data_IF_279906120620
#
_entry.id   IF_279906120620
#
_cell.length_a   1.000
_cell.length_b   1.000
_cell.length_c   1.000
_cell.angle_alpha   90.00
_cell.angle_beta   90.00
_cell.angle_gamma   90.00
#
_symmetry.space_group_name_H-M   'P 1'
#
loop_
_entity.id
_entity.type
_entity.pdbx_description
1 polymer ?
#
# COMPACT_ATOMS: atom_id res chain seq x y z
N UNK A 1 6.64 -3.01 9.61
CA UNK A 1 6.15 -3.66 9.30
C UNK A 1 6.11 -4.98 10.01
N UNK A 2 6.99 -5.49 10.11
CA UNK A 2 7.68 -7.19 10.73
C UNK A 2 6.47 -7.46 12.90
N UNK A 3 6.86 -5.85 13.62
CA UNK A 3 6.29 -5.99 14.38
C UNK A 3 4.74 -6.17 14.55
N UNK A 4 4.20 -5.12 13.32
CA UNK A 4 2.89 -5.06 12.94
C UNK A 4 2.17 -6.50 12.25
N UNK A 5 3.17 -7.16 11.73
CA UNK A 5 2.27 -8.41 10.86
C UNK A 5 2.37 -9.37 12.37
N UNK A 6 3.07 -9.12 13.71
CA UNK A 6 3.26 -9.94 14.95
C UNK A 6 2.14 -9.20 16.01
N UNK A 7 1.41 -8.95 15.57
CA UNK A 7 0.24 -8.27 16.81
C UNK A 7 1.32 -7.37 17.56
N UNK A 8 2.14 -6.83 17.58
CA UNK A 8 3.01 -5.52 18.34
C UNK A 8 2.80 -4.44 17.50
N UNK A 9 1.45 -3.87 17.83
CA UNK A 9 1.09 -2.46 17.53
C UNK A 9 1.07 -1.17 17.98
N UNK A 10 1.49 -1.60 18.78
CA UNK A 10 2.20 -0.42 20.13
C UNK A 10 3.72 -0.27 19.20
N UNK A 11 4.31 -1.42 19.61
CA UNK A 11 6.35 -0.78 18.94
C UNK A 11 6.01 -0.60 17.37
N UNK A 12 5.43 -1.40 16.70
CA UNK A 12 5.05 -1.35 15.36
C UNK A 12 4.69 0.71 15.53
N UNK A 13 3.61 1.43 15.90
CA UNK A 13 3.65 2.65 15.73
C UNK A 13 4.88 3.63 16.42
N UNK A 14 5.59 3.05 17.76
CA UNK A 14 7.23 3.78 17.98
C UNK A 14 7.82 3.96 16.88
N UNK A 15 8.27 2.79 16.21
CA UNK A 15 8.79 2.79 15.41
C UNK A 15 8.76 3.73 13.70
N UNK A 16 7.25 3.53 13.75
CA UNK A 16 6.21 4.28 12.52
C UNK A 16 7.14 6.11 12.97
N UNK A 17 6.59 6.54 14.19
CA UNK A 17 6.97 7.65 14.75
C UNK A 17 8.80 7.92 14.67
N UNK A 18 9.41 7.07 15.29
CA UNK A 18 10.68 7.36 15.05
C UNK A 18 11.31 7.98 13.69
N UNK A 19 10.79 6.51 12.68
CA UNK A 19 10.94 7.01 11.43
C UNK A 19 10.17 8.15 10.62
N UNK A 20 9.39 8.93 11.17
CA UNK A 20 8.51 10.20 11.08
C UNK A 20 9.65 11.10 11.67
N UNK A 21 9.84 10.99 12.41
CA UNK A 21 10.79 12.11 12.90
C UNK A 21 12.32 12.16 12.19
N UNK A 22 12.95 11.34 11.50
CA UNK A 22 14.34 11.54 11.23
C UNK A 22 13.90 11.46 10.09
N UNK A 23 12.44 11.19 8.86
CA UNK A 23 12.27 11.65 7.34
C UNK A 23 12.22 12.80 7.20
N UNK A 24 12.59 13.31 5.77
CA UNK A 24 12.34 14.75 5.29
C UNK A 24 10.75 14.48 5.22
N UNK A 25 10.63 15.94 4.62
CA UNK A 25 9.66 16.55 4.04
C UNK A 25 9.22 15.65 2.84
N UNK A 26 7.74 15.34 2.73
CA UNK A 26 7.44 14.71 0.80
C UNK A 26 7.45 13.07 1.01
N UNK A 27 7.48 12.63 0.13
CA UNK A 27 7.15 10.99 -0.11
C UNK A 27 7.57 9.91 0.83
N UNK A 28 8.64 10.56 1.59
CA UNK A 28 9.25 9.03 2.60
C UNK A 28 8.51 9.47 3.83
N UNK A 29 8.05 10.61 4.05
CA UNK A 29 7.38 11.03 5.46
C UNK A 29 5.75 11.02 5.12
N UNK A 30 5.24 10.89 3.58
CA UNK A 30 4.10 9.84 3.40
C UNK A 30 3.43 8.88 3.61
N UNK A 31 4.51 8.19 2.84
CA UNK A 31 4.78 6.76 3.02
C UNK A 31 4.41 6.09 4.28
N UNK A 32 5.59 6.62 5.40
CA UNK A 32 5.89 6.38 6.90
C UNK A 32 4.11 6.40 7.65
N UNK A 33 4.20 7.58 7.57
CA UNK A 33 2.47 7.59 7.84
C UNK A 33 1.32 6.86 7.17
N UNK A 34 1.33 6.23 6.02
CA UNK A 34 0.32 5.67 5.65
C UNK A 34 0.46 4.47 5.52
N UNK A 35 1.86 4.21 5.26
CA UNK A 35 2.15 2.12 5.51
C UNK A 35 2.11 1.65 6.93
N UNK A 36 3.01 2.33 7.59
CA UNK A 36 3.67 2.42 8.54
C UNK A 36 2.45 2.83 9.89
N UNK A 37 2.43 3.99 10.33
CA UNK A 37 1.58 4.26 11.35
C UNK A 37 -0.11 4.79 11.34
N UNK A 38 -0.47 4.84 10.26
CA UNK A 38 -1.92 4.87 10.46
C UNK A 38 -2.52 3.09 10.39
N UNK A 39 -1.88 2.17 9.91
CA UNK A 39 -2.59 0.63 9.83
C UNK A 39 -2.16 0.32 11.40
N UNK A 40 -0.96 0.74 12.20
CA UNK A 40 -0.82 0.41 13.66
C UNK A 40 -1.95 0.99 14.15
N UNK A 41 -1.73 2.02 14.35
CA UNK A 41 -3.15 2.87 14.65
C UNK A 41 -4.30 2.36 14.48
N UNK A 42 -5.26 2.21 13.54
CA UNK A 42 -5.96 1.73 13.27
C UNK A 42 -6.37 0.26 14.08
N UNK A 43 -5.37 -0.86 13.75
CA UNK A 43 -4.99 -2.24 14.24
C UNK A 43 -5.21 -2.24 16.12
N UNK A 44 -5.15 -0.19 16.66
CA UNK A 44 -5.07 -0.48 18.02
C UNK A 44 -6.25 0.41 18.18
N UNK A 45 -7.16 0.37 17.39
CA UNK A 45 -8.39 0.81 17.75
C UNK A 45 -8.44 2.26 17.70
N UNK A 46 -7.52 3.35 17.60
CA UNK A 46 -7.08 4.17 17.61
C UNK A 46 -7.59 5.07 16.59
N UNK A 47 -9.23 5.28 16.05
CA UNK A 47 -9.81 5.70 14.77
C UNK A 47 -8.94 7.40 14.39
N UNK A 48 -9.44 7.95 15.51
CA UNK A 48 -9.26 9.35 15.47
C UNK A 48 -7.56 9.79 15.26
N UNK A 49 -6.55 8.98 15.58
CA UNK A 49 -5.37 9.07 15.63
C UNK A 49 -4.77 8.96 14.13
N UNK A 50 -5.37 7.73 13.50
CA UNK A 50 -5.19 6.63 12.22
C UNK A 50 -5.58 8.22 11.02
N UNK A 51 -6.98 8.69 10.98
CA UNK A 51 -7.47 9.59 10.59
C UNK A 51 -6.63 10.67 10.54
N UNK A 52 -5.88 11.28 11.41
CA UNK A 52 -5.13 12.12 11.34
C UNK A 52 -3.57 11.90 10.83
N UNK A 53 -3.20 10.72 11.05
CA UNK A 53 -2.49 10.30 9.85
C UNK A 53 -2.19 9.82 8.44
N UNK A 54 -3.60 9.68 8.00
CA UNK A 54 -3.84 9.66 6.69
C UNK A 54 -3.92 11.18 6.23
N UNK A 55 -3.86 12.35 7.00
CA UNK A 55 -4.59 13.88 6.74
C UNK A 55 -3.10 13.77 6.53
N UNK A 56 -2.14 13.74 7.59
CA UNK A 56 -0.46 14.08 7.17
C UNK A 56 -0.22 13.60 6.20
N UNK A 57 -0.52 12.01 5.70
CA UNK A 57 0.36 11.41 4.39
C UNK A 57 0.00 12.49 3.07
N UNK A 58 -1.37 13.07 3.03
CA UNK A 58 -2.26 13.58 2.00
C UNK A 58 -0.96 14.88 1.85
N UNK A 59 -1.21 15.72 2.63
CA UNK A 59 -0.16 16.52 2.65
C UNK A 59 0.65 16.75 2.43
N UNK A 60 1.81 15.74 2.32
CA UNK A 60 3.51 15.29 2.69
C UNK A 60 3.28 14.61 1.32
N UNK A 61 2.32 14.04 0.47
CA UNK A 61 1.80 13.68 -0.83
C UNK A 61 1.86 14.96 -1.99
N UNK A 62 0.81 16.03 -1.09
CA UNK A 62 0.49 17.13 -2.48
C UNK A 62 1.73 18.16 -2.30
N UNK A 63 2.66 18.24 -1.45
CA UNK A 63 3.62 18.93 -0.80
C UNK A 63 5.03 18.66 -2.12
N UNK A 64 4.80 17.36 -2.28
CA UNK A 64 6.08 16.55 -3.59
C UNK A 64 5.80 16.45 -4.62
N UNK A 65 5.24 17.70 -5.41
CA UNK A 65 4.48 17.79 -6.93
C UNK A 65 5.68 17.25 -7.79
N UNK A 66 6.88 17.39 -7.69
CA UNK A 66 7.09 16.36 -8.52
C UNK A 66 8.02 15.14 -8.59
N UNK A 67 7.55 14.43 -7.27
CA UNK A 67 7.64 13.33 -6.44
C UNK A 67 6.35 12.27 -7.87
N UNK A 68 6.08 12.48 -8.76
CA UNK A 68 5.31 12.01 -9.84
C UNK A 68 6.06 11.16 -10.74
N UNK A 69 6.97 10.93 -10.63
CA UNK A 69 7.87 10.80 -11.66
C UNK A 69 7.53 8.89 -12.35
N UNK A 70 6.99 8.65 -13.03
CA UNK A 70 7.14 7.15 -12.99
C UNK A 70 7.84 6.07 -12.94
N UNK A 71 8.23 5.23 -12.16
CA UNK A 71 9.18 4.02 -12.24
C UNK A 71 10.04 3.58 -10.73
N UNK A 72 9.23 4.42 -9.48
CA UNK A 72 9.45 4.00 -7.55
C UNK A 72 8.61 3.40 -7.98
N UNK A 73 8.68 2.51 -6.60
CA UNK A 73 7.93 1.73 -5.93
C UNK A 73 6.53 2.69 -5.52
N UNK A 74 5.29 2.81 -6.11
CA UNK A 74 4.17 2.56 -5.91
C UNK A 74 3.91 3.32 -4.97
N UNK A 75 3.81 4.98 -4.52
CA UNK A 75 2.67 5.26 -3.43
C UNK A 75 1.81 6.18 -4.25
N UNK A 76 0.74 5.89 -5.14
CA UNK A 76 -0.03 6.60 -6.08
C UNK A 76 -1.24 6.66 -5.67
N UNK A 77 -2.24 7.56 -5.91
CA UNK A 77 -3.77 7.71 -5.52
C UNK A 77 -4.31 6.49 -4.99
N UNK A 78 -3.80 5.07 -6.24
CA UNK A 78 -4.33 3.86 -5.95
C UNK A 78 -4.27 2.90 -5.18
N UNK A 79 -2.61 3.14 -4.68
CA UNK A 79 -2.03 2.36 -3.30
C UNK A 79 -2.84 3.10 -2.06
N UNK A 80 -2.68 4.36 -1.96
CA UNK A 80 -3.41 4.63 -0.74
C UNK A 80 -5.02 4.61 -0.92
N UNK A 81 -5.39 4.21 -1.72
CA UNK A 81 -7.10 3.95 -1.63
C UNK A 81 -7.30 2.47 -0.62
N UNK A 82 -6.02 1.54 -1.37
CA UNK A 82 -5.97 0.35 -0.53
C UNK A 82 -5.51 0.53 1.04
N UNK A 83 -4.39 1.26 1.38
CA UNK A 83 -4.33 1.31 2.80
C UNK A 83 -5.97 2.37 3.17
N UNK A 84 -6.46 2.83 2.82
CA UNK A 84 -7.77 3.29 3.60
C UNK A 84 -8.68 2.56 3.28
N UNK A 85 -8.84 1.44 2.50
CA UNK A 85 -10.03 0.19 2.62
C UNK A 85 -9.28 -0.85 3.45
N UNK A 86 -8.44 -1.41 3.78
CA UNK A 86 -7.79 -1.50 4.86
C UNK A 86 -7.51 -1.52 6.19
N UNK A 87 -7.91 -0.06 6.67
CA UNK A 87 -7.68 0.56 7.67
C UNK A 87 -9.00 -0.19 8.86
N UNK A 88 -10.23 0.35 8.19
CA UNK A 88 -11.48 -0.05 9.02
C UNK A 88 -11.55 -1.90 9.07
N UNK A 89 -10.72 -2.55 8.53
CA UNK A 89 -11.34 -4.24 8.36
C UNK A 89 -10.25 -4.82 9.65
N UNK A 90 -9.18 -3.59 9.91
CA UNK A 90 -8.46 -4.22 11.58
C UNK A 90 -8.99 -3.62 12.93
N UNK A 91 -10.22 -2.91 12.64
CA UNK A 91 -10.66 -2.66 13.83
C UNK A 91 -11.95 -3.22 13.65
N UNK A 92 -12.27 -3.62 15.01
CA UNK A 92 -14.30 -4.48 15.02
C UNK A 92 -15.08 -3.63 14.05
N UNK A 93 -16.32 -4.19 14.36
CA UNK A 93 -17.29 -3.61 13.48
C UNK A 93 -18.14 -2.75 14.00
N UNK A 94 -16.87 -1.40 13.35
CA UNK A 94 -17.69 -0.24 13.77
C UNK A 94 -17.40 1.07 12.98
N UNK A 95 -18.41 1.66 11.66
CA UNK A 95 -18.27 2.71 11.65
C UNK A 95 -17.73 2.71 9.84
N UNK A 96 -18.63 2.63 8.48
CA UNK A 96 -17.56 3.14 7.21
C UNK A 96 -17.37 4.67 7.33
N UNK A 97 -15.77 5.17 6.66
CA UNK A 97 -15.80 6.17 6.26
C UNK A 97 -16.88 6.65 5.40
N UNK A 98 -16.79 7.89 5.94
CA UNK A 98 -17.54 8.92 5.27
C UNK A 98 -17.31 9.53 3.80
N UNK A 99 -17.72 8.80 2.85
CA UNK A 99 -17.63 9.32 1.45
C UNK A 99 -16.80 9.57 1.08
N UNK A 100 -16.21 8.29 0.17
CA UNK A 100 -15.56 8.77 -1.34
C UNK A 100 -15.54 7.31 -1.90
N UNK A 101 -16.61 8.04 -2.80
CA UNK A 101 -17.18 7.14 -4.25
C UNK A 101 -15.61 6.56 -5.03
N UNK A 102 -15.24 5.60 -4.78
CA UNK A 102 -13.92 5.33 -5.59
C UNK A 102 -14.18 5.47 -6.59
N UNK A 103 -13.27 5.78 -7.77
CA UNK A 103 -13.69 5.38 -9.26
C UNK A 103 -13.76 3.70 -9.44
N UNK A 104 -14.36 2.85 -9.82
CA UNK A 104 -14.60 1.93 -10.00
C UNK A 104 -13.38 1.65 -11.43
N UNK A 105 -12.19 1.07 -10.74
CA UNK A 105 -11.00 0.59 -11.82
C UNK A 105 -11.57 -0.16 -12.66
N UNK A 106 -11.56 -0.08 -13.69
CA UNK A 106 -12.35 -1.00 -14.94
C UNK A 106 -11.45 -2.32 -14.59
N UNK A 107 -12.03 -2.97 -14.37
CA UNK A 107 -11.34 -4.57 -14.24
C UNK A 107 -10.73 -4.68 -15.77
N UNK A 108 -9.14 -4.88 -15.44
CA UNK A 108 -8.24 -5.74 -16.52
C UNK A 108 -8.91 -6.49 -17.65
N UNK A 109 -9.28 -6.24 -18.45
CA UNK A 109 -9.53 -7.65 -19.63
C UNK A 109 -8.30 -8.82 -19.59
N UNK A 110 -9.52 -9.93 -18.62
CA UNK A 110 -8.71 -11.12 -18.50
C UNK A 110 -7.22 -11.70 -19.39
N UNK A 111 -6.47 -11.27 -19.14
CA UNK A 111 -5.36 -12.33 -20.21
C UNK A 111 -5.46 -13.33 -20.98
N UNK A 112 -5.49 -13.56 -21.73
CA UNK A 112 -5.80 -14.82 -22.47
C UNK A 112 -4.69 -15.90 -22.01
N UNK A 113 -4.84 -16.85 -21.22
CA UNK A 113 -3.99 -17.74 -20.80
C UNK A 113 -3.38 -18.83 -21.56
N UNK A 114 -1.56 -18.79 -20.97
CA UNK A 114 -0.46 -19.07 -21.63
C UNK A 114 -0.79 -20.13 -22.72
N UNK A 115 0.02 -19.24 -23.70
CA UNK A 115 0.15 -20.24 -25.35
C UNK A 115 0.86 -21.25 -25.00
N UNK A 116 0.30 -22.57 -25.06
CA UNK A 116 1.29 -23.43 -25.09
C UNK A 116 2.43 -23.18 -26.05
N UNK A 117 3.31 -23.56 -25.78
CA UNK A 117 4.37 -23.17 -26.80
C UNK A 117 4.60 -24.78 -27.36
N UNK A 118 4.14 -25.58 -28.03
CA UNK A 118 4.30 -26.13 -29.04
C UNK A 118 5.86 -26.64 -29.19
N UNK A 119 6.77 -27.76 -28.65
CA UNK A 119 7.98 -28.33 -28.66
C UNK A 119 7.80 -29.08 -29.38
N UNK A 120 8.17 -28.88 -30.81
CA UNK A 120 8.48 -30.08 -31.93
C UNK A 120 9.42 -30.54 -31.38
N UNK A 121 9.62 -31.64 -31.28
CA UNK A 121 11.40 -32.40 -31.35
C UNK A 121 11.59 -32.41 -32.78
N UNK A 122 12.66 -31.77 -32.66
CA UNK A 122 14.18 -32.24 -33.52
C UNK A 122 14.76 -33.15 -33.27
N UNK A 123 14.44 -34.09 -32.43
CA UNK A 123 15.78 -35.44 -32.37
C UNK A 123 15.62 -36.78 -33.52
N UNK A 124 16.20 -36.76 -34.35
CA UNK A 124 16.17 -38.17 -35.06
C UNK A 124 17.04 -37.78 -36.46
N UNK A 125 18.36 -37.86 -36.44
CA UNK A 125 19.82 -38.67 -37.43
C UNK A 125 21.01 -38.69 -37.26
N UNK A 126 21.47 -39.53 -36.33
CA UNK A 126 23.04 -39.85 -36.04
C UNK A 126 23.13 -41.53 -36.02
N UNK A 127 23.32 -42.53 -36.83
CA UNK A 127 23.69 -43.75 -37.24
C UNK A 127 23.29 -44.22 -37.60
N UNK A 128 23.17 -44.97 -39.24
CA UNK A 128 24.90 -45.61 -39.06
C UNK A 128 25.31 -45.31 -40.66
#
# INVERSE_FOLDING_TARGET
MVARSSGRHETAAEHAECGIAAAPAGLVRAQLHAWALLPALAQQGRGDDADQALAVALRELESDREGLAAGRFGFDEPELALHQAEAPRSAGPSRPAPGLRLPLVPALPAEPGPVRRSTRHCFSDLGT
#
